data_IF_064633805855
#
_entry.id   IF_064633805855
#
_cell.length_a   1.000
_cell.length_b   1.000
_cell.length_c   1.000
_cell.angle_alpha   90.00
_cell.angle_beta   90.00
_cell.angle_gamma   90.00
#
_symmetry.space_group_name_H-M   'P 1'
#
loop_
_entity.id
_entity.type
_entity.pdbx_description
1 polymer ?
#
# COMPACT_ATOMS: atom_id res chain seq x y z
N UNK A 1 -6.23 -5.58 4.91
CA UNK A 1 -5.14 -5.19 3.83
C UNK A 1 -4.72 -7.10 3.12
N UNK A 2 -5.45 -7.10 2.05
CA UNK A 2 -4.85 -8.25 1.12
C UNK A 2 -3.82 -7.60 0.03
N UNK A 3 -3.01 -8.50 -0.08
CA UNK A 3 -1.91 -8.52 -0.81
C UNK A 3 -2.06 -10.18 -1.87
N UNK A 4 -2.21 -10.14 -3.33
CA UNK A 4 -2.47 -11.23 -3.99
C UNK A 4 -1.71 -10.82 -5.21
N UNK A 5 -1.26 -12.33 -5.75
CA UNK A 5 -0.49 -12.17 -7.14
C UNK A 5 -1.10 -12.71 -8.46
N UNK A 6 -0.77 -12.64 -9.61
CA UNK A 6 -0.65 -13.09 -10.60
C UNK A 6 0.32 -13.74 -11.39
N UNK A 7 0.54 -14.36 -12.64
CA UNK A 7 1.73 -14.13 -13.34
C UNK A 7 2.89 -13.19 -13.91
N UNK A 8 1.86 -12.10 -13.93
CA UNK A 8 1.63 -10.54 -14.41
C UNK A 8 1.90 -9.71 -13.44
N UNK A 9 1.38 -9.61 -11.96
CA UNK A 9 1.71 -8.38 -11.01
C UNK A 9 1.10 -8.45 -9.88
N UNK A 10 1.81 -8.48 -8.44
CA UNK A 10 0.94 -7.92 -7.40
C UNK A 10 -0.22 -6.89 -7.33
N UNK A 11 -1.11 -7.47 -6.87
CA UNK A 11 -2.28 -6.41 -6.03
C UNK A 11 -2.30 -6.10 -4.46
N UNK A 12 -2.47 -4.88 -4.03
CA UNK A 12 -2.48 -4.68 -2.65
C UNK A 12 -3.73 -4.01 -2.69
N UNK A 13 -4.60 -4.36 -1.74
CA UNK A 13 -6.14 -3.75 -1.73
C UNK A 13 -6.42 -3.59 0.09
N UNK A 14 -6.77 -1.89 0.54
CA UNK A 14 -6.57 -1.25 1.56
C UNK A 14 -8.13 -0.64 1.63
N UNK A 15 -8.79 -0.55 2.11
CA UNK A 15 -9.93 -0.16 2.85
C UNK A 15 -9.63 1.44 3.58
N UNK A 16 -10.54 1.96 2.57
CA UNK A 16 -10.14 3.81 2.87
C UNK A 16 -11.39 4.84 2.65
N UNK A 17 -12.39 4.26 3.47
CA UNK A 17 -13.48 4.58 3.71
C UNK A 17 -13.21 6.16 3.94
N UNK A 18 -13.94 7.13 3.12
CA UNK A 18 -13.84 8.54 3.89
C UNK A 18 -12.55 9.25 3.44
N UNK A 19 -11.58 8.54 2.63
CA UNK A 19 -10.67 9.41 2.39
C UNK A 19 -10.80 9.57 0.61
N UNK A 20 -10.48 10.77 0.49
CA UNK A 20 -10.37 11.22 -1.30
C UNK A 20 -8.88 10.51 -1.55
N UNK A 21 -8.81 11.21 -2.76
CA UNK A 21 -7.55 10.53 -3.50
C UNK A 21 -6.14 11.54 -3.23
N UNK A 22 -6.94 12.62 -2.48
CA UNK A 22 -5.48 13.59 -2.16
C UNK A 22 -5.47 13.41 -1.00
N UNK A 23 -6.26 12.61 -0.38
CA UNK A 23 -5.54 12.30 1.38
C UNK A 23 -4.82 11.15 1.35
N UNK A 24 -4.51 10.21 -0.05
CA UNK A 24 -3.91 9.18 0.10
C UNK A 24 -2.61 9.20 -0.67
N UNK A 25 -1.34 9.10 0.43
CA UNK A 25 -0.06 9.30 -0.60
C UNK A 25 0.39 7.71 -0.80
N UNK A 26 0.75 7.34 -1.94
CA UNK A 26 1.66 6.28 -2.23
C UNK A 26 3.03 6.00 -2.76
N UNK A 27 3.87 5.97 -2.53
CA UNK A 27 5.34 6.07 -2.55
C UNK A 27 6.09 4.91 -2.50
N UNK A 28 7.59 4.62 -3.74
CA UNK A 28 8.07 3.79 -2.81
C UNK A 28 9.53 4.76 -2.58
N UNK A 29 10.01 4.27 -1.33
CA UNK A 29 11.38 5.00 -0.89
C UNK A 29 12.01 4.00 -0.83
N UNK A 30 13.96 4.20 -0.43
CA UNK A 30 14.87 3.87 -0.78
C UNK A 30 14.53 2.09 0.30
N UNK A 31 15.56 1.47 -0.54
CA UNK A 31 14.96 -0.02 0.37
C UNK A 31 14.30 -1.01 -0.64
N UNK A 32 13.54 -0.42 -1.77
CA UNK A 32 12.53 -1.36 -2.32
C UNK A 32 11.16 -0.85 -1.44
N UNK A 33 10.94 -0.16 -0.58
CA UNK A 33 9.41 -0.45 0.00
C UNK A 33 8.46 0.52 -0.36
N UNK A 34 7.46 -0.19 -0.31
CA UNK A 34 6.15 0.86 -0.77
C UNK A 34 5.46 1.27 0.56
N UNK A 35 5.31 2.67 0.78
CA UNK A 35 5.06 3.39 1.73
C UNK A 35 3.23 3.85 1.15
N UNK A 36 2.72 3.82 1.76
CA UNK A 36 1.13 4.02 1.97
C UNK A 36 1.04 4.32 3.17
N UNK A 37 0.55 6.01 3.22
CA UNK A 37 0.22 7.00 3.98
C UNK A 37 -1.22 7.43 3.40
N UNK A 38 -1.93 7.57 4.26
CA UNK A 38 -3.33 8.18 4.46
C UNK A 38 -3.56 9.29 5.65
N UNK A 39 -3.72 10.58 5.34
CA UNK A 39 -4.07 11.35 6.49
C UNK A 39 -5.32 12.24 6.35
N UNK A 40 -6.51 11.94 7.18
CA UNK A 40 -7.68 12.08 7.27
C UNK A 40 -7.90 13.44 7.84
N UNK A 41 -7.86 14.93 6.39
CA UNK A 41 -7.60 16.21 7.18
C UNK A 41 -8.37 16.76 8.28
N UNK A 42 -7.87 17.25 9.34
CA UNK A 42 -8.06 17.52 10.96
C UNK A 42 -9.75 17.59 11.02
N UNK A 43 -10.20 16.72 12.33
CA UNK A 43 -11.34 16.16 12.34
C UNK A 43 -12.41 17.86 12.65
N UNK A 44 -12.74 18.27 11.96
CA UNK A 44 -13.13 19.48 12.05
C UNK A 44 -14.58 19.49 11.96
N UNK A 45 -15.20 18.16 11.64
CA UNK A 45 -16.74 17.83 11.86
C UNK A 45 -17.14 18.07 13.48
N UNK A 46 -16.72 17.88 14.44
CA UNK A 46 -17.13 17.19 15.86
C UNK A 46 -16.94 18.77 16.40
N UNK A 47 -15.30 19.46 16.30
CA UNK A 47 -15.53 20.71 16.95
C UNK A 47 -16.42 21.82 16.32
N UNK A 48 -16.75 21.70 15.29
CA UNK A 48 -17.39 23.05 14.74
C UNK A 48 -19.12 22.78 14.69
N UNK A 49 -19.68 22.19 15.30
CA UNK A 49 -21.72 21.88 15.35
C UNK A 49 -21.59 22.46 16.61
N UNK A 50 -21.68 23.76 16.89
CA UNK A 50 -22.12 23.60 18.54
C UNK A 50 -23.17 24.06 18.72
N UNK A 51 -24.26 23.05 18.03
CA UNK A 51 -25.49 22.67 18.15
C UNK A 51 -26.02 21.97 17.78
N UNK A 52 -25.45 20.55 17.67
CA UNK A 52 -25.45 18.96 17.39
C UNK A 52 -25.22 18.26 18.92
N UNK A 53 -26.56 17.44 18.88
CA UNK A 53 -26.33 16.11 19.79
C UNK A 53 -25.84 15.20 19.29
N UNK A 54 -25.19 14.66 19.61
CA UNK A 54 -24.64 12.84 19.05
C UNK A 54 -25.65 11.85 19.92
N UNK A 55 -26.23 10.95 19.22
CA UNK A 55 -26.97 10.02 20.28
C UNK A 55 -25.73 8.97 20.20
N UNK A 56 -24.96 8.82 18.88
CA UNK A 56 -24.13 7.58 18.71
C UNK A 56 -23.21 7.95 17.73
N UNK A 57 -21.84 7.75 17.61
CA UNK A 57 -20.45 7.87 16.92
C UNK A 57 -19.48 6.71 16.66
N UNK A 58 -20.29 5.74 16.16
CA UNK A 58 -19.36 4.54 15.91
C UNK A 58 -18.01 4.78 14.91
N UNK A 59 -18.27 5.29 13.78
CA UNK A 59 -17.18 5.74 12.75
C UNK A 59 -16.33 6.76 13.48
N UNK A 60 -16.12 6.78 14.82
CA UNK A 60 -14.94 7.21 15.39
C UNK A 60 -13.90 8.29 14.34
N UNK A 61 -14.09 9.84 14.58
CA UNK A 61 -13.60 10.70 13.52
C UNK A 61 -12.32 9.95 13.51
N UNK A 62 -12.05 10.32 12.11
CA UNK A 62 -10.45 10.08 11.62
C UNK A 62 -9.71 10.45 11.36
N UNK A 63 -9.24 9.94 13.17
CA UNK A 63 -8.41 10.74 13.61
C UNK A 63 -6.71 10.24 13.99
N UNK A 64 -6.93 8.97 13.37
CA UNK A 64 -5.39 8.07 13.01
C UNK A 64 -5.79 7.56 11.69
N UNK A 65 -4.63 8.80 10.80
CA UNK A 65 -4.15 8.36 9.68
C UNK A 65 -3.62 7.11 9.84
N UNK A 66 -3.39 6.73 8.35
CA UNK A 66 -3.00 5.23 8.54
C UNK A 66 -2.30 5.55 7.55
N UNK A 67 -0.62 4.49 8.04
CA UNK A 67 0.96 4.43 7.19
C UNK A 67 0.90 2.49 7.19
N UNK A 68 1.30 2.25 6.37
CA UNK A 68 1.80 0.84 6.10
C UNK A 68 2.94 1.05 4.83
N UNK A 69 3.95 0.10 5.08
CA UNK A 69 5.48 -0.19 4.68
C UNK A 69 5.38 -1.55 4.19
N UNK A 70 5.26 -1.86 3.20
CA UNK A 70 5.47 -3.37 2.19
C UNK A 70 7.00 -3.64 1.29
N UNK A 71 7.52 -4.07 1.83
CA UNK A 71 9.32 -4.40 1.00
C UNK A 71 8.43 -5.03 0.07
N UNK A 72 8.91 -4.56 -1.21
CA UNK A 72 8.77 -4.85 -2.87
C UNK A 72 9.87 -6.26 -2.63
N UNK A 73 8.89 -7.37 -3.97
CA UNK A 73 9.78 -8.06 -4.29
C UNK A 73 10.47 -7.12 -5.30
N UNK A 74 11.88 -7.97 -6.15
CA UNK A 74 12.58 -7.49 -6.83
C UNK A 74 12.22 -7.70 -8.17
N UNK A 75 11.46 -8.29 -8.55
CA UNK A 75 10.56 -8.39 -9.76
C UNK A 75 9.87 -7.70 -9.82
N UNK A 76 9.77 -6.10 -8.94
CA UNK A 76 8.49 -5.08 -9.94
C UNK A 76 9.03 -3.85 -10.24
N UNK A 77 8.20 -3.46 -11.57
CA UNK A 77 8.44 -2.27 -12.03
C UNK A 77 8.38 -1.48 -11.36
N UNK A 78 8.98 -0.76 -10.54
CA UNK A 78 8.48 0.60 -9.57
C UNK A 78 7.85 1.65 -10.81
N UNK A 79 8.66 2.19 -11.70
CA UNK A 79 8.07 2.97 -12.88
C UNK A 79 6.81 2.62 -13.17
N UNK A 80 6.19 1.56 -13.22
CA UNK A 80 4.71 1.49 -13.82
C UNK A 80 3.63 0.60 -12.57
N UNK A 81 4.27 1.15 -11.63
CA UNK A 81 3.28 1.05 -10.74
C UNK A 81 1.75 2.24 -10.55
N UNK A 82 0.69 1.54 -10.34
CA UNK A 82 -0.29 2.48 -10.44
C UNK A 82 -1.46 2.40 -8.98
N UNK A 83 -1.48 3.23 -8.77
CA UNK A 83 -3.00 3.01 -8.23
C UNK A 83 -4.20 3.98 -7.91
N UNK A 84 -5.41 3.45 -7.63
CA UNK A 84 -6.28 3.75 -7.40
C UNK A 84 -7.07 3.53 -6.09
N UNK A 85 -8.40 5.24 -5.92
CA UNK A 85 -8.83 4.49 -4.97
C UNK A 85 -10.68 4.49 -5.30
N UNK A 86 -11.16 3.46 -5.30
CA UNK A 86 -12.32 3.64 -6.17
C UNK A 86 -13.20 2.84 -4.95
N UNK A 87 -14.52 2.96 -4.86
CA UNK A 87 -15.56 3.13 -3.86
C UNK A 87 -15.14 2.96 -2.06
N UNK A 88 -14.04 3.83 -1.45
CA UNK A 88 -13.80 3.45 -0.47
C UNK A 88 -12.61 2.64 -0.07
N UNK A 89 -11.84 1.76 -1.60
CA UNK A 89 -10.66 1.05 -1.56
C UNK A 89 -9.80 1.27 -2.60
N UNK A 90 -8.67 1.56 -1.99
CA UNK A 90 -7.33 1.62 -2.28
C UNK A 90 -6.71 0.61 -2.70
N UNK A 91 -6.47 0.22 -4.24
CA UNK A 91 -5.93 -0.66 -5.52
C UNK A 91 -4.02 -0.19 -5.52
N UNK A 92 -4.16 -0.92 -5.37
CA UNK A 92 -2.03 -0.58 -6.18
C UNK A 92 -1.81 -1.92 -6.91
N UNK A 93 -1.37 -1.34 -8.34
CA UNK A 93 -0.99 -2.80 -9.40
C UNK A 93 0.55 -2.71 -9.29
N UNK A 94 1.17 -3.60 -8.78
CA UNK A 94 2.78 -3.64 -9.04
C UNK A 94 2.91 -4.53 -10.17
N UNK A 95 3.29 -4.26 -11.60
CA UNK A 95 3.66 -5.20 -12.90
C UNK A 95 5.12 -5.73 -12.26
N UNK A 96 5.20 -7.01 -12.79
CA UNK A 96 6.28 -7.98 -12.12
C UNK A 96 6.93 -7.67 -13.92
N UNK A 97 8.41 -8.06 -13.43
CA UNK A 97 9.47 -7.67 -14.27
C UNK A 97 9.33 -9.38 -14.95
N UNK A 98 9.00 -9.45 -15.89
CA UNK A 98 9.40 -11.26 -16.33
C UNK A 98 10.33 -11.18 -17.37
N UNK A 99 10.80 -10.11 -17.58
CA UNK A 99 12.45 -10.50 -18.41
C UNK A 99 13.23 -11.60 -17.58
N UNK A 100 13.56 -12.50 -18.40
CA UNK A 100 14.56 -13.70 -17.97
C UNK A 100 15.63 -13.33 -17.19
N UNK A 101 15.55 -12.88 -15.83
CA UNK A 101 16.96 -12.68 -14.71
C UNK A 101 18.04 -14.23 -15.09
N UNK A 102 19.32 -13.10 -15.08
CA UNK A 102 19.97 -14.30 -14.63
C UNK A 102 19.98 -15.06 -14.22
N UNK A 103 20.15 -16.51 -14.82
CA UNK A 103 19.77 -17.59 -13.47
C UNK A 103 21.74 -17.41 -12.78
N UNK A 104 20.55 -17.34 -11.02
CA UNK A 104 21.96 -17.58 -10.22
C UNK A 104 22.62 -18.58 -9.76
N UNK A 105 22.22 -19.50 -10.77
CA UNK A 105 22.27 -21.24 -10.60
C UNK A 105 23.69 -20.96 -10.45
N UNK A 106 24.33 -21.21 -9.52
CA UNK A 106 25.54 -21.32 -9.05
C UNK A 106 25.77 -22.94 -8.67
N UNK A 107 25.96 -23.53 -9.30
CA UNK A 107 26.65 -25.09 -8.68
C UNK A 107 27.93 -24.93 -7.97
N UNK A 108 27.46 -25.62 -6.65
CA UNK A 108 28.37 -25.76 -5.68
C UNK A 108 28.89 -27.26 -5.89
N UNK A 109 30.66 -27.18 -5.92
CA UNK A 109 31.14 -28.51 -6.37
C UNK A 109 31.07 -29.05 -4.39
N UNK A 110 31.04 -30.17 -4.33
CA UNK A 110 31.39 -30.96 -2.99
C UNK A 110 32.45 -31.54 -3.09
N UNK A 111 32.93 -31.20 -2.38
CA UNK A 111 34.29 -31.39 -1.66
C UNK A 111 34.91 -32.32 -0.30
N UNK A 112 35.39 -32.98 -0.82
CA UNK A 112 35.73 -34.19 0.65
C UNK A 112 36.42 -33.35 2.05
N UNK A 113 36.93 -31.92 1.86
CA UNK A 113 37.96 -30.74 2.16
C UNK A 113 37.54 -30.20 2.52
N UNK A 114 36.58 -29.32 3.38
CA UNK A 114 36.00 -27.61 3.53
C UNK A 114 38.03 -26.86 3.27
#
# INVERSE_FOLDING_TARGET
MDWFETSQAHFIKINVPGYSKEDVKVQVEEGNVLVIRAESGKDTSKEKEKDTVWHVAERGGQLNGFSREIELPDDVKIDQIKAQVENGVLTVVLPKDLSPKPSKVRNIHVSSKL
#
